data_IF_143937128212
#
_entry.id   IF_143937128212
#
_cell.length_a   1.000
_cell.length_b   1.000
_cell.length_c   1.000
_cell.angle_alpha   90.00
_cell.angle_beta   90.00
_cell.angle_gamma   90.00
#
_symmetry.space_group_name_H-M   'P 1'
#
loop_
_entity.id
_entity.type
_entity.pdbx_description
1 polymer ?
#
# COMPACT_ATOMS: atom_id res chain seq x y z
N UNK A 1 3.16 -8.50 -13.77
CA UNK A 1 3.29 -7.03 -13.14
C UNK A 1 2.78 -7.34 -11.87
N UNK A 2 3.33 -6.70 -10.64
CA UNK A 2 3.64 -6.03 -9.23
C UNK A 2 3.05 -4.81 -8.69
N UNK A 3 2.40 -4.98 -7.68
CA UNK A 3 1.95 -3.84 -7.04
C UNK A 3 1.06 -4.37 -5.40
N UNK A 4 0.96 -3.25 -4.86
CA UNK A 4 0.61 -4.01 -3.39
C UNK A 4 -0.93 -2.48 -3.12
N UNK A 5 -1.78 -3.02 -2.90
CA UNK A 5 -3.23 -2.16 -2.09
C UNK A 5 -3.20 -2.92 -0.68
N UNK A 6 -2.59 -2.97 0.61
CA UNK A 6 -3.27 -3.47 1.73
C UNK A 6 -3.33 -2.24 2.11
N UNK A 7 -3.64 -2.31 3.04
CA UNK A 7 -3.79 -0.58 4.44
C UNK A 7 -2.33 -0.13 4.53
N UNK A 8 -0.97 -0.26 4.15
CA UNK A 8 -0.08 -0.13 4.76
C UNK A 8 0.20 1.56 5.33
N UNK A 9 -0.78 2.14 4.92
CA UNK A 9 -0.65 3.13 5.58
C UNK A 9 -1.29 3.82 7.01
N UNK A 10 -1.91 2.74 7.80
CA UNK A 10 -1.93 2.52 9.10
C UNK A 10 -1.29 1.17 9.50
N UNK A 11 0.27 0.70 10.10
CA UNK A 11 0.52 -0.19 10.46
C UNK A 11 -0.38 -0.81 11.87
N UNK A 12 -0.97 -0.15 12.43
CA UNK A 12 -1.92 -0.60 13.46
C UNK A 12 -2.97 -1.24 13.35
N UNK A 13 -3.90 -0.81 12.35
CA UNK A 13 -5.08 -1.39 11.81
C UNK A 13 -5.33 -2.13 10.98
N UNK A 14 -4.29 -1.66 9.40
CA UNK A 14 -4.49 -1.92 8.23
C UNK A 14 -3.59 -3.03 7.69
N UNK A 15 -2.79 -2.99 7.83
CA UNK A 15 -1.71 -4.42 8.01
C UNK A 15 -1.37 -5.68 9.00
N UNK A 16 -1.91 -6.88 8.53
CA UNK A 16 -1.23 -8.13 9.12
C UNK A 16 -0.44 -8.64 9.34
N UNK A 17 0.68 -8.59 10.63
CA UNK A 17 1.77 -9.22 10.49
C UNK A 17 1.71 -10.88 10.00
N UNK A 18 3.28 -11.21 9.63
CA UNK A 18 3.59 -12.40 9.51
C UNK A 18 2.98 -13.02 10.31
N UNK A 19 2.50 -14.48 10.20
CA UNK A 19 2.52 -15.08 11.14
C UNK A 19 1.30 -15.34 12.55
N UNK A 20 0.35 -13.95 12.25
CA UNK A 20 -0.54 -13.57 13.27
C UNK A 20 -2.08 -14.22 12.72
N UNK A 21 -2.77 -14.64 13.20
CA UNK A 21 -3.98 -14.63 13.27
C UNK A 21 -5.00 -12.68 12.99
N UNK A 22 -6.00 -12.68 11.99
CA UNK A 22 -6.39 -11.53 12.25
C UNK A 22 -6.94 -11.01 13.69
N UNK A 23 -8.02 -12.00 14.37
CA UNK A 23 -8.51 -12.14 15.54
C UNK A 23 -7.17 -11.50 16.52
N UNK A 24 -5.68 -12.04 16.62
CA UNK A 24 -4.91 -12.09 17.49
C UNK A 24 -4.58 -10.17 16.97
N UNK A 25 -4.02 -10.74 15.92
CA UNK A 25 -3.35 -8.92 15.53
C UNK A 25 -4.45 -7.54 15.82
N UNK A 26 -5.77 -7.95 15.83
CA UNK A 26 -6.90 -6.52 16.72
C UNK A 26 -6.54 -6.49 17.89
N UNK A 27 -6.47 -7.62 18.68
CA UNK A 27 -6.80 -7.83 20.13
C UNK A 27 -5.46 -7.31 20.63
N UNK A 28 -3.80 -7.49 19.62
CA UNK A 28 -2.34 -6.80 20.36
C UNK A 28 -2.37 -5.42 19.81
N UNK A 29 -3.56 -4.92 18.97
CA UNK A 29 -3.66 -3.43 18.71
C UNK A 29 -3.90 -2.33 19.72
N UNK A 30 -4.96 -3.30 20.43
CA UNK A 30 -5.39 -2.94 21.50
C UNK A 30 -4.51 -2.89 22.91
N UNK A 31 -3.78 -4.24 23.19
CA UNK A 31 -3.54 -4.20 24.22
C UNK A 31 -1.86 -4.00 23.95
N UNK A 32 -1.30 -4.31 23.01
CA UNK A 32 0.57 -3.80 22.37
C UNK A 32 0.90 -2.67 21.22
N UNK A 33 0.18 -1.86 21.37
CA UNK A 33 -0.01 -0.81 19.81
C UNK A 33 1.34 -0.85 19.10
N UNK A 34 2.31 -0.32 20.00
CA UNK A 34 3.51 -0.12 20.14
C UNK A 34 4.55 -1.63 19.08
N UNK A 35 4.39 -2.49 19.18
CA UNK A 35 4.61 -4.00 19.29
C UNK A 35 3.87 -4.56 18.33
N UNK A 36 2.57 -3.87 17.93
CA UNK A 36 2.25 -4.39 16.75
C UNK A 36 2.23 -3.56 15.27
N UNK A 37 2.84 -2.20 15.66
CA UNK A 37 3.03 -1.48 14.83
C UNK A 37 4.34 -1.79 14.15
N UNK A 38 5.48 -2.43 15.23
CA UNK A 38 6.68 -2.59 14.48
C UNK A 38 6.41 -4.11 13.93
N UNK A 39 5.60 -5.31 14.31
CA UNK A 39 5.28 -6.71 13.50
C UNK A 39 4.90 -6.16 12.50
N UNK A 40 4.04 -5.11 11.84
CA UNK A 40 3.44 -4.78 10.95
C UNK A 40 4.56 -4.34 9.73
N UNK A 41 5.10 -3.43 10.20
CA UNK A 41 6.18 -2.67 9.70
C UNK A 41 7.37 -3.61 9.02
N UNK A 42 7.92 -4.76 10.26
CA UNK A 42 8.41 -5.62 9.84
C UNK A 42 7.91 -6.67 8.64
N UNK A 43 6.73 -6.42 8.91
CA UNK A 43 6.49 -7.78 7.71
C UNK A 43 6.32 -6.70 6.36
N UNK A 44 5.99 -6.05 6.24
CA UNK A 44 6.11 -4.89 5.53
C UNK A 44 7.39 -4.86 4.48
N UNK A 45 8.59 -5.22 4.66
CA UNK A 45 9.63 -5.28 4.62
C UNK A 45 9.97 -6.14 4.07
N UNK A 46 9.34 -7.28 4.79
CA UNK A 46 9.79 -8.60 3.73
C UNK A 46 8.81 -8.86 3.03
N UNK A 47 7.42 -8.38 2.78
CA UNK A 47 7.14 -8.13 1.12
C UNK A 47 7.40 -7.21 0.02
N UNK A 48 8.12 -6.26 0.63
CA UNK A 48 8.62 -5.17 -0.16
C UNK A 48 9.84 -5.75 -0.67
N UNK A 49 11.10 -6.88 0.28
CA UNK A 49 12.01 -7.59 -0.51
C UNK A 49 11.88 -8.24 -1.61
N UNK A 50 10.49 -8.70 -1.44
CA UNK A 50 9.50 -9.84 -2.58
C UNK A 50 9.49 -8.97 -4.14
N UNK A 51 9.11 -8.00 -3.96
CA UNK A 51 8.31 -6.98 -4.74
C UNK A 51 9.96 -6.82 -5.50
N UNK A 52 10.93 -6.18 -4.64
CA UNK A 52 11.89 -5.98 -5.21
C UNK A 52 12.47 -7.07 -6.32
N UNK A 53 12.84 -8.21 -5.33
CA UNK A 53 12.94 -9.54 -6.38
C UNK A 53 11.94 -9.49 -7.38
N UNK A 54 10.97 -9.21 -7.12
CA UNK A 54 10.25 -9.20 -8.92
C UNK A 54 10.60 -8.19 -9.88
N UNK A 55 11.13 -6.91 -9.34
CA UNK A 55 11.55 -6.18 -10.30
C UNK A 55 12.91 -6.53 -10.74
N UNK A 56 14.07 -7.04 -9.72
CA UNK A 56 15.03 -7.53 -10.33
C UNK A 56 14.67 -8.16 -11.75
N UNK A 57 13.86 -9.47 -11.56
CA UNK A 57 13.51 -10.34 -12.81
C UNK A 57 12.80 -9.54 -14.09
N UNK A 58 13.13 -8.27 -14.09
CA UNK A 58 12.38 -7.23 -15.19
C UNK A 58 10.89 -7.19 -14.97
N UNK A 59 10.32 -7.85 -14.07
CA UNK A 59 8.31 -7.31 -14.20
C UNK A 59 8.42 -6.41 -13.53
N UNK A 60 7.23 -5.31 -14.35
CA UNK A 60 7.15 -4.02 -13.84
C UNK A 60 6.41 -4.07 -12.52
N UNK A 61 6.70 -3.33 -11.14
CA UNK A 61 6.55 -3.27 -9.75
C UNK A 61 6.51 -1.92 -9.83
N UNK A 62 5.30 -1.25 -9.61
CA UNK A 62 5.24 0.13 -8.94
C UNK A 62 4.65 0.33 -7.43
N UNK A 63 4.18 0.71 -6.56
CA UNK A 63 4.12 1.42 -5.33
C UNK A 63 2.91 2.28 -5.76
N UNK A 64 1.63 1.90 -5.15
CA UNK A 64 0.16 2.13 -5.39
C UNK A 64 -0.61 3.20 -4.21
N UNK A 65 0.71 3.94 -3.80
CA UNK A 65 -0.25 4.96 -3.02
C UNK A 65 -0.47 4.54 -1.66
N UNK A 66 -0.07 3.37 -1.04
CA UNK A 66 -0.33 3.25 0.18
C UNK A 66 1.02 3.06 1.30
N UNK A 67 1.96 4.05 0.66
CA UNK A 67 3.73 4.21 1.45
C UNK A 67 4.01 2.91 1.90
N UNK A 68 3.77 2.25 1.47
CA UNK A 68 4.40 0.58 2.42
C UNK A 68 6.16 0.72 1.62
N UNK A 69 6.31 1.25 0.77
CA UNK A 69 7.90 1.50 0.39
C UNK A 69 8.79 2.56 1.66
N UNK A 70 7.82 3.33 2.10
CA UNK A 70 8.66 4.24 3.41
C UNK A 70 8.52 3.08 4.52
N UNK A 71 7.52 2.42 4.87
CA UNK A 71 7.36 1.80 5.71
C UNK A 71 8.44 0.50 6.07
N UNK A 72 9.31 0.10 5.10
CA UNK A 72 10.00 -0.92 4.60
C UNK A 72 11.13 -0.02 4.59
N UNK A 73 11.40 1.59 4.07
CA UNK A 73 12.33 1.64 4.39
C UNK A 73 13.02 2.05 5.77
N UNK A 74 12.27 2.76 6.53
CA UNK A 74 12.19 2.75 8.07
C UNK A 74 12.38 1.58 8.57
N UNK A 75 12.13 0.15 8.54
CA UNK A 75 12.81 -0.99 8.88
C UNK A 75 14.22 -1.66 7.86
N UNK A 76 15.22 -0.97 7.62
CA UNK A 76 16.18 -0.66 7.05
C UNK A 76 16.29 -1.77 5.55
N UNK A 77 15.18 -1.34 4.97
CA UNK A 77 15.35 -1.55 3.24
C UNK A 77 15.71 -0.44 2.42
N UNK A 78 17.29 -0.48 2.39
CA UNK A 78 18.16 1.12 2.07
C UNK A 78 17.20 0.92 0.30
N UNK A 79 17.06 -0.01 -0.58
CA UNK A 79 16.60 0.18 -1.64
C UNK A 79 15.15 -0.14 -1.85
N UNK A 80 14.06 0.30 -0.73
CA UNK A 80 12.71 0.07 -0.86
C UNK A 80 12.18 1.24 -1.76
N UNK A 81 12.44 2.68 -2.40
CA UNK A 81 12.49 3.23 -3.20
C UNK A 81 12.78 3.01 -4.98
N UNK A 82 13.22 1.76 -5.07
CA UNK A 82 13.84 0.88 -6.05
C UNK A 82 12.94 0.81 -7.29
N UNK A 83 11.28 0.92 -7.24
CA UNK A 83 9.97 0.91 -7.75
C UNK A 83 9.65 2.09 -7.91
N UNK A 84 9.05 2.89 -9.10
CA UNK A 84 8.55 4.14 -8.32
C UNK A 84 7.03 4.03 -8.52
N UNK A 85 6.24 5.40 -7.25
CA UNK A 85 5.60 5.36 -7.78
C UNK A 85 4.28 5.70 -8.71
N UNK A 86 2.54 5.36 -8.94
CA UNK A 86 2.17 5.24 -9.81
C UNK A 86 1.75 6.14 -10.37
N UNK A 87 1.33 7.49 -9.97
CA UNK A 87 1.57 8.65 -10.12
C UNK A 87 2.44 8.65 -11.74
N UNK A 88 3.72 9.54 -10.81
CA UNK A 88 4.99 9.69 -11.74
C UNK A 88 5.44 8.27 -12.61
N UNK A 89 4.96 7.17 -12.43
CA UNK A 89 5.22 5.91 -13.45
C UNK A 89 4.00 6.09 -14.70
N UNK A 90 2.84 6.51 -14.71
CA UNK A 90 2.14 6.30 -15.36
C UNK A 90 0.81 7.42 -15.35
N UNK A 91 -0.05 8.24 -13.99
CA UNK A 91 -0.80 9.10 -14.04
C UNK A 91 -0.58 10.51 -14.44
N UNK A 92 0.51 10.94 -14.49
CA UNK A 92 0.93 12.07 -14.29
C UNK A 92 0.76 12.87 -15.44
N UNK A 93 0.91 12.11 -16.85
CA UNK A 93 0.26 12.89 -18.10
C UNK A 93 -1.05 12.82 -18.18
N UNK A 94 -1.89 12.36 -17.74
CA UNK A 94 -3.34 12.23 -17.31
C UNK A 94 -3.67 13.97 -16.41
N UNK A 95 -3.05 13.90 -15.32
CA UNK A 95 -3.08 15.32 -14.53
C UNK A 95 -2.86 16.26 -15.38
N UNK A 96 -1.36 16.69 -16.21
CA UNK A 96 -1.20 17.43 -16.94
C UNK A 96 -2.17 18.13 -17.69
N UNK A 97 -3.21 17.41 -18.47
CA UNK A 97 -4.34 17.60 -19.00
C UNK A 97 -5.60 17.79 -18.38
N UNK A 98 -5.69 17.87 -17.10
CA UNK A 98 -6.91 18.12 -16.48
C UNK A 98 -7.79 17.24 -15.95
N UNK A 99 -7.00 15.84 -16.33
CA UNK A 99 -7.77 14.19 -16.04
C UNK A 99 -7.69 13.55 -15.04
N UNK A 100 -8.38 13.79 -14.04
CA UNK A 100 -8.82 13.41 -13.04
C UNK A 100 -10.11 12.05 -12.40
N UNK A 101 -9.97 11.89 -11.71
CA UNK A 101 -11.24 11.06 -11.35
C UNK A 101 -13.06 11.34 -11.34
N UNK A 102 -13.08 12.06 -11.76
CA UNK A 102 -14.35 13.01 -11.77
C UNK A 102 -15.49 11.85 -12.05
N UNK A 103 -16.60 12.15 -10.93
CA UNK A 103 -17.62 11.16 -10.81
C UNK A 103 -18.78 12.49 -10.27
N UNK A 104 -19.99 11.83 -10.50
CA UNK A 104 -20.92 12.21 -10.13
C UNK A 104 -21.92 11.45 -8.96
N UNK A 105 -23.31 11.71 -8.54
CA UNK A 105 -24.20 10.77 -7.29
C UNK A 105 -25.54 11.32 -7.96
N UNK A 106 -26.50 10.43 -8.22
CA UNK A 106 -27.58 11.02 -8.51
C UNK A 106 -28.49 10.47 -7.01
N UNK A 107 -28.89 11.69 -6.89
CA UNK A 107 -29.00 11.75 -4.95
C UNK A 107 -30.83 10.73 -5.11
N UNK A 108 -31.68 11.04 -6.22
CA UNK A 108 -32.86 10.08 -6.65
C UNK A 108 -33.48 8.97 -5.88
N UNK A 109 -31.63 8.15 -6.37
CA UNK A 109 -31.43 6.51 -6.29
C UNK A 109 -32.25 5.91 -7.23
N UNK A 110 -32.60 6.76 -8.59
CA UNK A 110 -32.73 5.80 -9.52
C UNK A 110 -31.72 5.14 -10.54
N UNK A 111 -30.87 4.52 -11.20
CA UNK A 111 -30.09 3.48 -11.57
C UNK A 111 -30.47 4.45 -13.21
N UNK A 112 -31.61 4.70 -13.79
CA UNK A 112 -31.73 6.14 -14.97
C UNK A 112 -31.45 7.19 -14.86
N UNK A 113 -30.63 8.06 -13.65
CA UNK A 113 -30.03 8.80 -13.53
C UNK A 113 -29.13 9.24 -14.07
N UNK A 114 -28.61 8.21 -14.36
CA UNK A 114 -26.70 7.85 -14.11
C UNK A 114 -26.65 7.69 -15.76
#
# INVERSE_FOLDING_TARGET
>A
MVTDQTSAHDPLNGYLPLGMSWEDYRARAQSHPVETIHAAKASMAEHVKAMLAFRQQGIPTFDYGNNIRQMAKEMGVENAFDFPGFVPAYIRPLFCRGIGPFRWAALSGDPQDI
#
